data_IF_953255982624
#
_entry.id   IF_953255982624
#
_cell.length_a   1.000
_cell.length_b   1.000
_cell.length_c   1.000
_cell.angle_alpha   90.00
_cell.angle_beta   90.00
_cell.angle_gamma   90.00
#
_symmetry.space_group_name_H-M   'P 1'
#
loop_
_entity.id
_entity.type
_entity.pdbx_description
1 polymer ?
#
# COMPACT_ATOMS: atom_id res chain seq x y z
N UNK A 1 -22.35 7.84 -6.54
CA UNK A 1 -22.34 9.07 -6.33
C UNK A 1 -21.04 8.85 -4.86
N UNK A 2 -21.40 8.17 -3.84
CA UNK A 2 -20.32 8.09 -2.80
C UNK A 2 -18.76 7.76 -3.30
N UNK A 3 -18.73 6.37 -4.26
CA UNK A 3 -17.35 6.14 -4.71
C UNK A 3 -16.72 7.05 -5.41
N UNK A 4 -17.42 7.96 -6.27
CA UNK A 4 -16.80 8.97 -7.40
C UNK A 4 -15.96 10.08 -6.22
N UNK A 5 -16.85 10.38 -5.44
CA UNK A 5 -16.19 11.36 -3.76
C UNK A 5 -15.65 11.18 -3.54
N UNK A 6 -15.07 9.54 -3.01
CA UNK A 6 -14.44 9.04 -2.41
C UNK A 6 -12.69 9.22 -3.33
N UNK A 7 -12.97 8.81 -4.74
CA UNK A 7 -11.63 8.66 -6.08
C UNK A 7 -11.46 10.38 -5.69
N UNK A 8 -12.57 11.37 -6.22
CA UNK A 8 -11.98 12.96 -5.67
C UNK A 8 -11.21 13.04 -4.56
N UNK A 9 -11.77 12.56 -3.17
CA UNK A 9 -10.92 12.85 -2.38
C UNK A 9 -9.47 12.84 -2.33
N UNK A 10 -9.35 10.89 -2.51
CA UNK A 10 -7.83 10.38 -2.79
C UNK A 10 -7.12 11.23 -3.74
N UNK A 11 -7.58 11.88 -4.56
CA UNK A 11 -6.45 12.64 -5.79
C UNK A 11 -6.39 13.92 -4.84
N UNK A 12 -7.25 14.19 -4.32
CA UNK A 12 -6.99 16.09 -3.28
C UNK A 12 -5.77 15.51 -2.50
N UNK A 13 -5.71 14.59 -1.78
CA UNK A 13 -5.11 14.22 -0.80
C UNK A 13 -3.92 14.29 -1.02
N UNK A 14 -3.71 13.06 -2.22
CA UNK A 14 -2.21 12.56 -3.08
C UNK A 14 -1.58 14.25 -3.36
N UNK A 15 -2.54 14.99 -4.30
CA UNK A 15 -1.42 16.53 -4.69
C UNK A 15 -1.11 17.39 -3.72
N UNK A 16 -2.12 17.28 -2.54
CA UNK A 16 -1.62 18.35 -1.57
C UNK A 16 -0.70 17.50 -0.44
N UNK A 17 -0.75 16.33 -0.40
CA UNK A 17 -0.07 15.87 0.83
C UNK A 17 0.85 15.37 0.14
N UNK A 18 1.47 14.88 -0.97
CA UNK A 18 2.72 14.19 -1.31
C UNK A 18 3.95 15.01 -1.26
N UNK A 19 4.37 15.88 -1.89
CA UNK A 19 5.37 16.96 -1.48
C UNK A 19 5.83 17.08 0.06
N UNK A 20 4.67 17.31 0.72
CA UNK A 20 5.22 17.33 2.20
C UNK A 20 5.81 16.17 2.61
N UNK A 21 5.23 14.99 2.47
CA UNK A 21 5.43 13.84 2.90
C UNK A 21 6.29 13.12 2.62
N UNK A 22 6.79 13.65 1.17
CA UNK A 22 8.04 12.83 0.50
C UNK A 22 9.27 13.20 1.33
N UNK A 23 8.79 15.22 1.58
CA UNK A 23 10.14 15.39 2.16
C UNK A 23 10.68 15.42 3.66
N UNK A 24 9.37 14.86 3.98
CA UNK A 24 9.38 14.81 5.34
C UNK A 24 9.84 13.17 5.75
N UNK A 25 10.13 12.20 4.93
CA UNK A 25 9.84 10.75 4.73
C UNK A 25 11.35 10.24 4.22
N UNK A 26 12.22 11.27 3.65
CA UNK A 26 13.43 11.07 3.02
C UNK A 26 14.46 11.22 4.24
N UNK A 27 13.89 11.56 5.36
CA UNK A 27 15.36 11.46 6.78
C UNK A 27 14.90 10.05 7.52
N UNK A 28 13.89 9.25 6.80
CA UNK A 28 13.88 7.86 7.59
C UNK A 28 13.99 6.56 6.87
N UNK A 29 14.49 5.27 7.15
CA UNK A 29 14.80 4.45 6.58
C UNK A 29 13.26 3.96 5.75
N UNK A 30 13.93 3.82 3.98
CA UNK A 30 12.54 3.82 3.14
C UNK A 30 12.11 1.87 3.41
N UNK A 31 12.66 0.83 3.70
CA UNK A 31 11.58 -0.39 4.52
C UNK A 31 11.28 0.37 6.03
N UNK A 32 11.36 1.14 6.93
CA UNK A 32 10.56 1.30 7.88
C UNK A 32 9.53 2.23 7.71
N UNK A 33 9.62 3.26 6.32
CA UNK A 33 8.38 4.29 5.61
C UNK A 33 7.04 3.27 5.25
N UNK A 34 7.87 2.18 4.44
CA UNK A 34 7.01 1.12 3.56
C UNK A 34 6.33 0.03 4.99
N UNK A 35 6.71 -0.21 5.67
CA UNK A 35 6.26 -0.94 7.30
C UNK A 35 4.80 0.45 7.61
N UNK A 36 4.92 1.49 7.94
CA UNK A 36 3.91 2.62 8.39
C UNK A 36 3.42 2.12 6.85
N UNK A 37 3.40 2.45 6.07
CA UNK A 37 2.30 2.44 4.90
C UNK A 37 1.59 1.18 5.14
N UNK A 38 2.30 -0.05 5.15
CA UNK A 38 1.83 -1.07 5.28
C UNK A 38 0.54 -1.25 5.97
N UNK A 39 0.82 -0.78 7.17
CA UNK A 39 0.23 -0.59 8.36
C UNK A 39 -1.29 0.23 8.14
N UNK A 40 -1.21 1.71 7.55
CA UNK A 40 -2.10 2.44 7.07
C UNK A 40 -3.30 1.50 6.04
N UNK A 41 -2.60 0.81 5.06
CA UNK A 41 -3.53 0.23 4.37
C UNK A 41 -4.39 -1.42 5.16
N UNK A 42 -3.72 -1.96 6.08
CA UNK A 42 -3.88 -3.31 7.15
C UNK A 42 -5.57 -2.32 7.44
N UNK A 43 -5.27 -1.18 8.15
CA UNK A 43 -6.25 -0.28 8.93
C UNK A 43 -7.38 -0.19 7.95
N UNK A 44 -7.18 0.83 6.56
CA UNK A 44 -7.85 1.35 6.01
C UNK A 44 -8.84 0.50 5.19
N UNK A 45 -8.21 -0.65 4.87
CA UNK A 45 -8.65 -2.16 3.78
C UNK A 45 -9.58 -2.65 5.19
N UNK A 46 -9.13 -3.15 6.27
CA UNK A 46 -9.84 -3.75 7.05
C UNK A 46 -11.00 -3.30 7.88
N UNK A 47 -11.14 -1.46 7.97
CA UNK A 47 -11.71 -0.77 8.73
C UNK A 47 -12.99 -0.70 7.40
N UNK A 48 -13.14 -0.67 6.58
CA UNK A 48 -14.05 -0.83 5.37
C UNK A 48 -15.07 -2.03 5.66
N UNK A 49 -14.58 -3.14 6.06
CA UNK A 49 -15.53 -4.21 6.27
C UNK A 49 -16.58 -3.65 7.20
N UNK A 50 -16.51 -2.57 8.34
CA UNK A 50 -17.43 -2.47 9.17
C UNK A 50 -18.17 -1.01 9.02
N UNK A 51 -17.76 -0.11 7.92
CA UNK A 51 -18.40 0.98 7.64
C UNK A 51 -19.51 1.27 7.22
N UNK A 52 -20.29 1.88 7.96
CA UNK A 52 -22.07 1.82 7.32
C UNK A 52 -21.96 3.67 7.27
N UNK A 53 -21.47 4.57 7.87
CA UNK A 53 -21.67 5.84 7.55
C UNK A 53 -20.91 6.14 6.15
N UNK A 54 -21.27 7.45 5.57
CA UNK A 54 -20.68 8.02 4.23
C UNK A 54 -19.07 8.69 5.11
N UNK A 55 -19.59 9.44 6.02
CA UNK A 55 -17.88 10.38 6.84
C UNK A 55 -16.53 8.77 7.07
N UNK A 56 -17.09 7.61 7.42
CA UNK A 56 -16.35 7.34 7.77
C UNK A 56 -15.49 6.45 6.32
N UNK A 57 -16.05 5.85 5.43
CA UNK A 57 -15.23 5.57 3.96
C UNK A 57 -14.95 6.96 3.84
N UNK A 58 -15.08 8.48 3.89
CA UNK A 58 -13.77 9.34 3.35
C UNK A 58 -12.42 9.59 4.27
N UNK A 59 -13.52 8.80 5.77
CA UNK A 59 -12.54 8.68 6.83
C UNK A 59 -10.90 7.99 6.06
N UNK A 60 -11.59 6.30 5.89
CA UNK A 60 -11.04 5.82 5.68
C UNK A 60 -9.90 5.75 4.07
N UNK A 61 -10.66 6.32 3.31
CA UNK A 61 -10.23 6.44 1.95
C UNK A 61 -8.86 7.66 2.48
N UNK A 62 -8.72 8.48 3.35
CA UNK A 62 -7.45 9.09 3.74
C UNK A 62 -6.95 8.54 3.83
N UNK A 63 -6.98 7.65 5.15
CA UNK A 63 -5.99 6.65 5.83
C UNK A 63 -5.09 6.06 5.21
N UNK A 64 -6.27 4.69 4.01
CA UNK A 64 -4.83 4.38 3.09
C UNK A 64 -4.27 5.42 1.87
N UNK A 65 -5.04 6.57 1.34
CA UNK A 65 -4.39 7.30 0.87
C UNK A 65 -2.74 7.74 1.03
N UNK A 66 -2.77 7.93 2.53
CA UNK A 66 -1.64 8.31 3.17
C UNK A 66 -0.32 7.14 3.20
N UNK A 67 -0.91 5.96 3.24
CA UNK A 67 -0.26 4.71 3.14
C UNK A 67 0.05 4.59 1.22
N UNK A 68 -0.89 5.00 0.36
CA UNK A 68 -0.61 5.10 -0.95
C UNK A 68 0.73 6.14 -1.32
N UNK A 69 0.54 7.48 -0.94
CA UNK A 69 1.84 8.34 -0.54
C UNK A 69 2.95 7.62 -0.26
N UNK A 70 3.06 7.38 0.86
CA UNK A 70 4.55 6.61 1.54
C UNK A 70 4.88 5.17 0.80
N UNK A 71 4.07 4.34 0.01
CA UNK A 71 4.08 3.19 -0.72
C UNK A 71 4.62 3.71 -1.97
N UNK A 72 4.52 4.80 -2.86
CA UNK A 72 4.56 4.96 -4.45
C UNK A 72 5.84 5.76 -4.08
N UNK A 73 6.76 6.17 -3.02
CA UNK A 73 8.17 6.62 -2.71
C UNK A 73 9.30 6.28 -2.37
N UNK A 74 8.62 4.89 -1.46
CA UNK A 74 9.73 4.31 -0.84
C UNK A 74 10.19 3.03 -1.29
N UNK A 75 9.31 2.62 -1.96
CA UNK A 75 9.44 0.92 -2.71
C UNK A 75 10.28 1.05 -3.81
N UNK A 76 9.99 1.58 -4.76
CA UNK A 76 11.22 1.85 -5.72
C UNK A 76 11.83 2.35 -5.70
N UNK A 77 12.36 3.41 -4.72
CA UNK A 77 13.23 3.82 -4.46
C UNK A 77 14.30 2.83 -3.35
N UNK A 78 13.73 2.00 -2.94
CA UNK A 78 14.45 1.10 -2.03
C UNK A 78 15.09 -0.46 -3.02
N UNK A 79 14.14 -0.41 -3.75
CA UNK A 79 14.87 -1.67 -4.92
C UNK A 79 15.28 -1.06 -5.82
N UNK A 80 15.84 -0.14 -6.42
CA UNK A 80 16.38 0.64 -7.29
C UNK A 80 18.13 1.03 -6.68
N UNK A 81 17.82 1.25 -4.94
CA UNK A 81 19.23 1.41 -4.26
C UNK A 81 20.19 0.35 -4.09
N UNK A 82 18.90 -0.66 -3.91
CA UNK A 82 19.99 -1.85 -3.16
C UNK A 82 20.13 -2.81 -4.38
N UNK A 83 19.56 -2.50 -6.04
CA UNK A 83 20.35 -3.21 -6.98
C UNK A 83 21.31 -2.64 -7.96
N UNK A 84 22.12 -3.55 -7.68
CA UNK A 84 23.74 -3.50 -8.46
C UNK A 84 23.59 -2.76 -10.31
N UNK A 85 24.14 -1.96 -10.23
CA UNK A 85 24.11 -0.64 -11.24
C UNK A 85 23.61 -1.88 -13.01
N UNK A 86 24.63 -2.84 -13.03
CA UNK A 86 24.30 -3.60 -13.99
C UNK A 86 22.85 -4.41 -14.55
N UNK A 87 22.60 -4.77 -13.31
CA UNK A 87 21.50 -5.42 -12.89
C UNK A 87 20.22 -4.40 -12.70
N UNK A 88 20.11 -3.42 -12.24
CA UNK A 88 18.97 -2.14 -12.08
C UNK A 88 17.80 -2.38 -13.02
N UNK A 89 18.19 -2.01 -14.39
CA UNK A 89 16.96 -2.17 -15.22
C UNK A 89 16.02 -3.53 -15.07
N UNK A 90 16.73 -4.51 -14.74
CA UNK A 90 16.48 -5.93 -14.57
C UNK A 90 15.10 -6.24 -13.41
N UNK A 91 15.79 -5.66 -12.14
CA UNK A 91 15.15 -5.14 -11.30
C UNK A 91 13.96 -4.86 -11.69
N UNK A 92 13.99 -3.12 -12.47
CA UNK A 92 12.86 -1.78 -12.57
C UNK A 92 12.56 -2.93 -13.22
N UNK A 93 12.14 -3.65 -14.15
CA UNK A 93 11.12 -4.07 -14.48
C UNK A 93 10.50 -5.68 -14.23
N UNK A 94 10.66 -5.97 -13.54
CA UNK A 94 10.27 -6.94 -12.69
C UNK A 94 9.11 -6.14 -12.06
N UNK A 95 9.00 -5.51 -11.52
CA UNK A 95 8.42 -4.59 -10.21
C UNK A 95 6.97 -4.61 -10.88
N UNK A 96 6.92 -3.59 -12.48
CA UNK A 96 5.80 -3.98 -12.96
C UNK A 96 4.92 -4.99 -12.82
N UNK A 97 5.98 -5.98 -13.65
CA UNK A 97 5.05 -7.17 -13.66
C UNK A 97 4.53 -8.32 -12.54
N UNK A 98 4.96 -7.47 -11.28
CA UNK A 98 4.61 -8.52 -9.96
C UNK A 98 3.22 -7.49 -9.37
N UNK A 99 3.41 -6.28 -9.81
CA UNK A 99 2.25 -5.59 -9.62
C UNK A 99 1.13 -5.33 -10.59
N UNK A 100 1.66 -5.62 -11.54
CA UNK A 100 0.44 -6.21 -12.64
C UNK A 100 -0.44 -7.15 -12.69
N UNK A 101 0.60 -8.70 -12.44
CA UNK A 101 -0.40 -9.64 -11.69
C UNK A 101 -1.18 -9.36 -10.80
N UNK A 102 -0.49 -8.88 -9.73
CA UNK A 102 -1.75 -7.97 -8.39
C UNK A 102 -2.76 -7.92 -9.25
N UNK A 103 -2.77 -6.47 -10.13
CA UNK A 103 -3.99 -5.78 -10.54
C UNK A 103 -4.74 -7.04 -11.77
N UNK A 104 -4.33 -7.57 -12.03
CA UNK A 104 -5.05 -8.18 -13.20
C UNK A 104 -5.40 -9.82 -12.08
N UNK A 105 -5.13 -10.27 -11.12
CA UNK A 105 -5.88 -10.94 -10.46
C UNK A 105 -6.54 -10.04 -9.24
N UNK A 106 -6.88 -9.81 -8.92
CA UNK A 106 -7.29 -9.02 -7.67
C UNK A 106 -8.79 -8.57 -8.10
N UNK A 107 -9.19 -8.14 -9.11
CA UNK A 107 -10.65 -7.55 -9.73
C UNK A 107 -11.28 -9.04 -9.63
N UNK A 108 -10.77 -10.03 -10.37
CA UNK A 108 -10.82 -11.64 -10.76
C UNK A 108 -11.56 -12.15 -9.01
N UNK A 109 -10.64 -12.34 -8.45
CA UNK A 109 -10.76 -12.89 -6.40
C UNK A 109 -11.95 -12.12 -6.35
N UNK A 110 -11.90 -10.70 -6.25
CA UNK A 110 -12.63 -9.88 -5.21
C UNK A 110 -14.14 -9.88 -5.87
N UNK A 111 -13.94 -10.00 -7.33
CA UNK A 111 -15.71 -10.34 -8.03
C UNK A 111 -15.92 -11.90 -7.70
N UNK A 112 -15.28 -12.50 -7.07
CA UNK A 112 -15.82 -13.98 -6.74
C UNK A 112 -16.18 -13.98 -5.41
N UNK A 113 -15.34 -13.18 -3.97
CA UNK A 113 -15.92 -13.52 -3.02
C UNK A 113 -16.31 -12.40 -2.71
N UNK A 114 -16.77 -11.20 -3.68
CA UNK A 114 -18.21 -10.50 -3.38
C UNK A 114 -19.50 -11.61 -4.14
N UNK A 115 -19.14 -11.96 -5.14
CA UNK A 115 -20.68 -12.50 -5.71
C UNK A 115 -20.78 -14.16 -4.66
N UNK A 116 -20.07 -14.73 -4.21
CA UNK A 116 -20.18 -15.93 -3.04
C UNK A 116 -20.51 -15.81 -1.81
N UNK A 117 -19.94 -14.52 -1.17
CA UNK A 117 -20.02 -14.11 0.03
C UNK A 117 -20.53 -12.56 0.42
N UNK A 118 -19.76 -11.60 0.89
CA UNK A 118 -19.91 -10.36 0.87
C UNK A 118 -18.75 -9.88 0.81
N UNK A 119 -19.36 -8.17 0.64
CA UNK A 119 -18.22 -7.05 0.41
C UNK A 119 -17.34 -6.83 1.53
N UNK A 120 -18.06 -7.26 2.57
CA UNK A 120 -17.13 -7.35 4.14
C UNK A 120 -15.94 -8.10 3.85
N UNK A 121 -16.37 -9.21 3.67
CA UNK A 121 -15.30 -10.40 3.56
C UNK A 121 -14.09 -9.80 2.41
N UNK A 122 -14.09 -8.82 1.66
CA UNK A 122 -13.45 -8.61 0.70
C UNK A 122 -12.76 -7.87 1.40
N UNK A 123 -13.55 -6.68 2.16
CA UNK A 123 -12.19 -5.43 2.63
C UNK A 123 -11.64 -6.46 3.95
N UNK A 124 -11.88 -7.64 3.95
CA UNK A 124 -11.01 -7.95 5.38
C UNK A 124 -9.90 -8.97 4.46
N UNK A 125 -10.38 -9.61 3.37
CA UNK A 125 -8.86 -10.26 2.76
C UNK A 125 -8.27 -9.31 2.38
N UNK A 126 -8.55 -7.85 2.28
CA UNK A 126 -7.80 -7.21 1.62
C UNK A 126 -6.52 -6.98 2.77
N UNK A 127 -7.34 -6.22 3.32
CA UNK A 127 -6.87 -6.09 4.97
C UNK A 127 -5.64 -7.13 5.57
N UNK A 128 -6.13 -8.22 5.34
CA UNK A 128 -5.13 -9.83 5.42
C UNK A 128 -4.36 -9.57 4.19
N UNK A 129 -4.47 -9.39 3.19
CA UNK A 129 -3.56 -9.39 2.06
C UNK A 129 -2.15 -8.03 2.25
N UNK A 130 -2.65 -6.91 2.83
CA UNK A 130 -1.85 -5.91 2.83
C UNK A 130 -0.83 -6.44 4.32
N UNK A 131 -1.94 -6.88 5.55
CA UNK A 131 -1.02 -7.42 6.48
C UNK A 131 0.44 -8.52 6.49
N UNK A 132 -0.07 -9.46 5.29
CA UNK A 132 1.43 -10.33 5.18
C UNK A 132 2.31 -9.49 4.25
N UNK A 133 2.51 -8.97 3.14
CA UNK A 133 2.94 -8.46 2.73
C UNK A 133 3.46 -6.62 3.71
N UNK A 134 2.83 -6.45 4.57
CA UNK A 134 3.48 -5.69 5.91
C UNK A 134 4.83 -6.63 6.89
N UNK A 135 4.13 -7.81 6.91
CA UNK A 135 5.07 -8.54 7.84
C UNK A 135 6.88 -9.05 6.90
N UNK A 136 5.66 -9.04 5.34
CA UNK A 136 7.27 -9.54 4.47
C UNK A 136 8.54 -8.20 4.82
N UNK A 137 7.70 -7.23 4.50
CA UNK A 137 8.70 -5.69 4.78
C UNK A 137 9.06 -6.05 5.87
N UNK A 138 8.55 -5.76 7.05
CA UNK A 138 9.13 -5.81 8.23
C UNK A 138 10.33 -6.80 8.86
N UNK A 139 9.91 -8.73 8.70
CA UNK A 139 11.26 -8.90 8.41
C UNK A 139 12.36 -8.57 7.64
N UNK A 140 12.29 -8.03 6.03
CA UNK A 140 13.70 -7.34 5.71
C UNK A 140 14.17 -6.31 6.70
N UNK A 141 13.17 -5.81 7.02
CA UNK A 141 13.69 -4.33 7.93
C UNK A 141 14.42 -5.03 9.02
N UNK A 142 14.16 -5.90 9.91
CA UNK A 142 14.59 -6.14 10.97
C UNK A 142 16.01 -7.26 10.60
N UNK A 143 16.12 -8.11 9.35
CA UNK A 143 17.17 -8.72 8.86
C UNK A 143 18.25 -7.41 8.60
N UNK A 144 17.88 -6.25 8.15
CA UNK A 144 18.92 -5.60 7.52
C UNK A 144 19.51 -4.80 8.62
N UNK A 145 18.85 -4.74 9.88
CA UNK A 145 19.09 -3.73 10.96
C UNK A 145 19.70 -4.52 12.07
N UNK A 146 20.18 -5.72 11.65
CA UNK A 146 21.07 -6.83 12.96
C UNK A 146 22.45 -6.12 11.48
N UNK A 147 23.53 -6.25 13.37
CA UNK A 147 24.59 -5.65 12.72
C UNK A 147 25.27 -7.31 12.04
N UNK A 148 26.15 -6.84 10.69
CA UNK A 148 26.56 -8.03 10.46
C UNK A 148 28.10 -8.20 10.99
N UNK A 149 27.44 -9.18 11.19
CA UNK A 149 28.84 -9.97 12.36
C UNK A 149 29.74 -11.29 11.31
#
# INVERSE_FOLDING_TARGET
PLYGRMMALNGIVVVLFNPLLVSKLRRFHPLSNTVVSGLLYVVGFSLFAFAKLPLVFYLLTVIFTLGEIISATNEHFYVANNTPISHRARFSAILPIIMGTGHAIAPMVGGMIIASHSMSLLWLSTGLAALIGTIGVLIIYLYEKKPRN
#
